data_IF_852205758102
#
_entry.id   IF_852205758102
#
_cell.length_a   1.000
_cell.length_b   1.000
_cell.length_c   1.000
_cell.angle_alpha   90.00
_cell.angle_beta   90.00
_cell.angle_gamma   90.00
#
_symmetry.space_group_name_H-M   'P 1'
#
loop_
_entity.id
_entity.type
_entity.pdbx_description
1 polymer ?
#
# COMPACT_ATOMS: atom_id res chain seq x y z
N UNK A 1 -6.58 -18.86 -2.24
CA UNK A 1 -7.07 -17.72 -1.25
C UNK A 1 -5.42 -17.72 -0.37
N UNK A 2 -5.19 -16.65 0.37
CA UNK A 2 -3.45 -16.52 0.61
C UNK A 2 -3.89 -17.12 2.37
N UNK A 3 -4.72 -17.47 2.68
CA UNK A 3 -5.58 -18.13 3.87
C UNK A 3 -4.36 -18.03 5.06
N UNK A 4 -4.13 -16.87 5.92
CA UNK A 4 -3.52 -16.88 7.00
C UNK A 4 -2.48 -15.58 7.12
N UNK A 5 -2.06 -15.00 6.01
CA UNK A 5 -1.13 -13.71 5.57
C UNK A 5 -2.00 -12.56 5.79
N UNK A 6 -1.86 -11.96 6.92
CA UNK A 6 -1.56 -10.30 7.29
C UNK A 6 -0.90 -9.45 6.87
N UNK A 7 -1.31 -8.37 6.26
CA UNK A 7 -0.55 -7.17 5.51
C UNK A 7 -0.82 -6.31 6.19
N UNK A 8 0.29 -5.18 7.45
CA UNK A 8 0.22 -3.75 7.87
C UNK A 8 0.96 -3.07 6.66
N UNK A 9 0.34 -1.77 7.07
CA UNK A 9 1.06 -0.69 5.72
C UNK A 9 1.24 0.13 7.80
N UNK A 10 2.45 0.43 8.19
CA UNK A 10 3.14 1.12 9.03
C UNK A 10 3.47 2.31 8.80
N UNK A 11 3.08 4.08 9.15
CA UNK A 11 3.23 4.89 9.08
C UNK A 11 4.72 5.19 9.75
N UNK A 12 6.35 4.84 10.02
CA UNK A 12 7.36 5.49 10.70
C UNK A 12 7.55 6.83 10.63
N UNK A 13 8.24 7.98 11.44
CA UNK A 13 8.68 8.86 11.83
C UNK A 13 9.63 8.95 10.18
N UNK A 14 9.89 9.97 9.89
CA UNK A 14 11.36 10.46 8.56
C UNK A 14 12.54 10.23 9.68
N UNK A 15 13.34 9.39 8.45
CA UNK A 15 14.78 9.10 8.95
C UNK A 15 14.76 7.62 9.53
N UNK A 16 14.22 6.91 9.38
CA UNK A 16 13.52 5.54 10.70
C UNK A 16 14.21 4.81 9.99
N UNK A 17 13.97 4.44 8.19
CA UNK A 17 14.57 3.53 7.16
C UNK A 17 15.35 3.87 6.60
N UNK A 18 16.51 2.65 6.61
CA UNK A 18 17.61 2.80 5.55
C UNK A 18 17.39 3.68 4.29
N UNK A 19 16.33 3.43 3.39
CA UNK A 19 16.17 4.15 2.40
C UNK A 19 14.77 4.73 2.80
N UNK A 20 14.92 6.48 2.83
CA UNK A 20 13.48 7.02 2.96
C UNK A 20 12.69 7.38 1.91
N UNK A 21 13.56 6.88 0.68
CA UNK A 21 12.49 7.11 -0.80
C UNK A 21 11.75 5.84 -1.27
N UNK A 22 11.94 4.50 -0.51
CA UNK A 22 11.23 3.58 -0.97
C UNK A 22 10.54 2.63 0.08
N UNK A 23 9.04 1.85 0.68
CA UNK A 23 8.46 1.32 1.06
C UNK A 23 9.53 0.45 1.97
N UNK A 24 9.67 -0.36 3.09
CA UNK A 24 10.80 -1.07 3.49
C UNK A 24 9.82 -2.25 4.12
N UNK A 25 10.11 -3.64 3.49
CA UNK A 25 9.23 -5.03 3.48
C UNK A 25 10.22 -5.50 4.70
N UNK A 26 8.84 -5.83 5.88
CA UNK A 26 9.31 -6.62 7.32
C UNK A 26 8.96 -7.96 6.89
N UNK A 27 9.08 -9.08 6.70
CA UNK A 27 8.69 -10.35 6.99
C UNK A 27 8.28 -10.57 8.22
N UNK A 28 7.42 -11.16 8.86
CA UNK A 28 7.07 -12.10 10.13
C UNK A 28 6.85 -13.81 9.84
N UNK A 29 7.34 -14.47 9.24
CA UNK A 29 6.78 -15.60 9.17
C UNK A 29 6.39 -16.54 9.59
N UNK A 30 6.84 -16.18 11.51
CA UNK A 30 6.53 -17.06 12.58
C UNK A 30 5.17 -16.98 12.82
N UNK A 31 4.51 -15.51 12.16
CA UNK A 31 3.22 -15.14 12.91
C UNK A 31 2.34 -14.85 11.48
N UNK A 32 3.09 -15.67 10.07
CA UNK A 32 2.51 -14.78 9.16
C UNK A 32 1.71 -13.89 8.56
N UNK A 33 2.91 -12.44 9.25
CA UNK A 33 2.51 -11.45 9.12
C UNK A 33 3.78 -10.56 8.25
N UNK A 34 3.15 -9.69 6.93
CA UNK A 34 4.43 -8.77 6.75
C UNK A 34 4.30 -7.04 6.59
N UNK A 35 4.91 -6.79 6.95
CA UNK A 35 4.64 -5.35 7.90
C UNK A 35 5.64 -4.31 6.41
N UNK A 36 5.04 -3.11 5.89
CA UNK A 36 5.71 -2.53 4.74
C UNK A 36 5.65 -1.16 5.99
N UNK A 37 6.89 -0.82 5.92
CA UNK A 37 6.70 0.06 6.99
C UNK A 37 7.74 1.64 5.61
N UNK A 38 6.55 2.74 6.23
CA UNK A 38 6.64 4.32 4.89
C UNK A 38 6.95 5.20 6.07
N UNK A 39 7.98 6.12 5.50
CA UNK A 39 8.25 7.39 6.19
C UNK A 39 7.16 7.95 5.80
N UNK A 40 6.76 9.13 7.19
CA UNK A 40 6.28 10.57 6.87
C UNK A 40 6.65 11.18 5.43
N UNK A 41 7.94 11.50 5.06
CA UNK A 41 8.29 12.32 4.14
C UNK A 41 7.56 11.51 2.57
N UNK A 42 7.80 10.30 2.63
CA UNK A 42 7.42 9.53 1.31
C UNK A 42 5.55 9.41 1.54
N UNK A 43 5.27 9.20 2.09
CA UNK A 43 3.86 9.29 2.41
C UNK A 43 3.22 10.38 1.78
N UNK A 44 3.81 11.71 2.27
CA UNK A 44 3.63 13.20 2.22
C UNK A 44 3.35 13.30 0.42
N UNK A 45 4.70 13.14 0.02
CA UNK A 45 5.14 13.22 -1.64
C UNK A 45 4.45 12.22 -2.35
N UNK A 46 3.86 11.14 -1.58
CA UNK A 46 2.68 10.19 -2.66
C UNK A 46 1.49 10.83 -2.37
N UNK A 47 0.91 11.53 -1.02
CA UNK A 47 -0.35 12.28 -1.16
C UNK A 47 -0.49 13.14 -2.29
N UNK A 48 0.80 13.91 -2.70
CA UNK A 48 0.89 15.08 -3.72
C UNK A 48 0.04 14.64 -5.01
N UNK A 49 0.85 13.67 -5.19
CA UNK A 49 1.05 12.80 -6.17
C UNK A 49 -0.05 12.16 -6.55
N UNK A 50 -0.87 11.87 -5.45
CA UNK A 50 -2.14 10.71 -5.38
C UNK A 50 -3.35 11.54 -5.81
N UNK A 51 -3.24 13.09 -5.25
CA UNK A 51 -4.20 14.50 -4.54
C UNK A 51 -4.62 14.12 -6.43
N UNK A 52 -4.09 15.07 -7.28
CA UNK A 52 -4.75 14.94 -8.62
C UNK A 52 -5.75 13.88 -9.47
N UNK A 53 -5.11 12.69 -9.52
CA UNK A 53 -5.61 11.82 -9.58
C UNK A 53 -6.39 10.96 -9.08
N UNK A 54 -6.92 11.48 -7.81
CA UNK A 54 -8.08 10.98 -7.27
C UNK A 54 -9.43 11.88 -7.55
N UNK A 55 -8.66 13.07 -7.67
CA UNK A 55 -9.77 14.55 -7.89
C UNK A 55 -10.35 14.27 -9.51
N UNK A 56 -9.03 13.56 -10.02
CA UNK A 56 -9.92 13.62 -11.69
C UNK A 56 -10.92 11.95 -11.46
N UNK A 57 -10.65 11.21 -11.09
CA UNK A 57 -11.27 9.85 -10.48
C UNK A 57 -12.68 10.35 -10.30
N UNK A 58 -12.69 11.16 -9.06
CA UNK A 58 -13.68 11.47 -8.24
C UNK A 58 -14.73 12.56 -9.03
N UNK A 59 -14.02 13.35 -10.19
CA UNK A 59 -14.93 14.13 -11.23
C UNK A 59 -15.63 13.00 -12.14
N UNK A 60 -14.82 12.32 -12.26
CA UNK A 60 -15.25 11.11 -13.80
C UNK A 60 -16.49 10.36 -12.93
N UNK A 61 -16.78 10.20 -11.61
CA UNK A 61 -17.50 9.58 -11.27
C UNK A 61 -19.03 10.31 -10.32
N UNK A 62 -18.52 11.31 -10.62
CA UNK A 62 -19.64 12.56 -10.46
C UNK A 62 -19.67 12.68 -8.55
N UNK A 63 -18.62 12.48 -7.65
CA UNK A 63 -18.38 12.73 -6.27
C UNK A 63 -18.41 14.23 -6.57
N UNK A 64 -17.72 14.92 -7.27
CA UNK A 64 -17.25 15.96 -7.25
C UNK A 64 -18.75 17.22 -7.19
N UNK A 65 -19.43 17.11 -6.69
CA UNK A 65 -20.73 17.84 -6.70
C UNK A 65 -20.70 18.69 -5.43
N UNK A 66 -20.86 20.08 -5.76
CA UNK A 66 -21.12 21.11 -4.79
C UNK A 66 -20.25 21.11 -3.40
N UNK A 67 -18.80 20.68 -3.01
CA UNK A 67 -18.63 21.22 -2.04
C UNK A 67 -18.01 22.77 -1.83
N UNK A 68 -18.77 23.43 -1.87
CA UNK A 68 -18.86 25.17 -1.65
C UNK A 68 -18.06 25.05 -0.23
N UNK A 69 -16.76 24.60 -0.34
CA UNK A 69 -15.73 24.75 1.02
C UNK A 69 -14.86 24.36 1.20
N UNK A 70 -13.72 24.21 -0.17
CA UNK A 70 -12.30 23.57 0.49
C UNK A 70 -11.52 22.21 0.71
N UNK A 71 -12.93 21.69 1.29
CA UNK A 71 -12.71 20.44 2.22
C UNK A 71 -12.86 19.17 1.02
N UNK A 72 -11.72 18.74 1.82
CA UNK A 72 -11.60 16.84 0.60
C UNK A 72 -12.39 16.23 1.52
N UNK A 73 -13.89 15.86 1.54
CA UNK A 73 -14.58 14.76 1.83
C UNK A 73 -13.96 13.79 2.12
N UNK A 74 -14.46 13.16 2.97
CA UNK A 74 -13.77 11.65 3.28
C UNK A 74 -13.59 10.86 2.34
N UNK A 75 -14.04 10.58 1.04
CA UNK A 75 -14.37 9.78 0.39
C UNK A 75 -13.61 10.03 -0.91
N UNK A 76 -12.99 11.45 -0.66
CA UNK A 76 -11.79 11.51 -1.78
C UNK A 76 -10.44 11.66 -0.83
N UNK A 77 -10.55 11.83 0.27
CA UNK A 77 -9.24 11.55 1.31
C UNK A 77 -8.96 10.05 1.38
N UNK A 78 -10.12 8.99 1.54
CA UNK A 78 -9.97 7.81 1.25
C UNK A 78 -9.16 7.36 -0.18
N UNK A 79 -9.62 7.77 -1.13
CA UNK A 79 -9.31 7.48 -2.42
C UNK A 79 -7.66 8.35 -2.52
N UNK A 80 -7.53 9.18 -1.82
CA UNK A 80 -5.92 9.45 -1.66
C UNK A 80 -4.59 8.86 -1.18
N UNK A 81 -5.41 8.19 -0.21
CA UNK A 81 -4.69 7.74 0.45
C UNK A 81 -4.40 6.00 -0.05
N UNK A 82 -5.47 5.34 -0.70
CA UNK A 82 -5.46 4.30 -1.65
C UNK A 82 -4.35 4.19 -2.66
N UNK A 83 -4.32 5.55 -3.29
CA UNK A 83 -3.34 5.49 -4.48
C UNK A 83 -2.04 5.88 -3.79
N UNK A 84 -1.95 6.44 -2.71
CA UNK A 84 -0.65 6.99 -2.12
C UNK A 84 0.20 5.92 -1.39
N UNK A 85 -0.66 5.23 -0.81
CA UNK A 85 -0.17 3.58 -0.38
C UNK A 85 -0.10 2.61 -1.33
N UNK A 86 -0.50 2.72 -2.49
CA UNK A 86 -0.56 1.49 -3.10
C UNK A 86 0.94 0.77 -3.38
N UNK A 87 1.62 1.33 -3.86
CA UNK A 87 2.94 0.95 -4.19
C UNK A 87 3.32 0.07 -2.76
N UNK A 88 3.49 0.61 -1.61
CA UNK A 88 3.54 -0.72 -0.33
C UNK A 88 3.10 -1.68 -0.09
N UNK A 89 1.48 -1.18 -0.67
CA UNK A 89 0.67 -2.49 -0.70
C UNK A 89 1.07 -3.41 -1.51
N UNK A 90 1.75 -2.92 -2.85
CA UNK A 90 1.77 -3.95 -3.70
C UNK A 90 3.29 -4.37 -3.32
N UNK A 91 4.10 -4.17 -3.36
CA UNK A 91 5.22 -4.64 -2.47
C UNK A 91 5.16 -5.93 -1.10
N UNK A 92 3.94 -5.78 0.17
CA UNK A 92 3.81 -6.30 0.66
C UNK A 92 3.04 -7.48 0.15
N UNK A 93 2.02 -7.53 -0.21
CA UNK A 93 1.40 -8.32 -1.34
C UNK A 93 2.40 -9.53 -2.21
N UNK A 94 3.35 -8.64 -3.16
CA UNK A 94 4.51 -9.32 -4.22
C UNK A 94 5.30 -10.20 -2.80
N UNK A 95 5.71 -10.21 -1.99
CA UNK A 95 5.85 -10.83 -0.85
C UNK A 95 5.34 -11.81 -0.36
N UNK A 96 4.07 -11.33 -0.18
CA UNK A 96 3.27 -12.56 0.67
C UNK A 96 2.43 -13.87 -0.28
N UNK A 97 3.09 -13.27 -1.82
CA UNK A 97 2.76 -14.19 -3.32
C UNK A 97 3.86 -14.99 -3.22
N UNK A 98 5.34 -14.32 -2.96
CA UNK A 98 6.30 -15.62 -2.98
C UNK A 98 6.54 -16.86 -2.37
N UNK A 99 6.02 -16.23 -0.81
CA UNK A 99 5.83 -17.11 0.40
C UNK A 99 4.45 -18.06 0.09
N UNK A 100 3.67 -18.11 -0.95
CA UNK A 100 2.72 -19.22 -1.09
C UNK A 100 3.54 -20.56 -1.53
N UNK A 101 3.01 -21.69 -1.42
CA UNK A 101 3.26 -23.13 -1.57
C UNK A 101 3.67 -23.20 -2.91
N UNK A 102 5.32 -23.20 -2.17
CA UNK A 102 6.15 -23.58 -3.57
C UNK A 102 5.78 -25.03 -4.67
N UNK A 103 5.28 -24.87 -5.64
CA UNK A 103 4.77 -25.78 -6.19
C UNK A 103 6.31 -26.70 -6.44
N UNK A 104 6.43 -27.42 -5.76
CA UNK A 104 7.59 -28.05 -5.22
C UNK A 104 7.47 -29.31 -6.62
N UNK A 105 8.62 -29.51 -7.83
CA UNK A 105 8.68 -30.18 -8.62
C UNK A 105 8.54 -31.59 -7.77
N UNK A 106 7.53 -32.31 -7.80
CA UNK A 106 7.37 -33.78 -7.45
C UNK A 106 8.60 -34.66 -8.20
N UNK A 107 9.52 -34.84 -8.09
CA UNK A 107 10.22 -35.57 -8.35
C UNK A 107 9.84 -37.16 -9.14
N UNK A 108 9.33 -36.87 -10.40
CA UNK A 108 9.30 -38.25 -11.17
C UNK A 108 10.55 -39.06 -10.70
N UNK A 109 10.90 -39.49 -10.28
CA UNK A 109 12.00 -40.55 -10.16
C UNK A 109 10.94 -41.98 -10.10
N UNK A 110 10.51 -42.44 -10.87
CA UNK A 110 11.01 -43.55 -10.99
C UNK A 110 10.41 -44.42 -12.57
#
# INVERSE_FOLDING_TARGET
>A
MFDGWELLVVLVPTATLACPTVPEVFPMGLINRVVVAVEHDYFNARIDVAYPVACREAAAEGWLDDTAGGQVSPRLAERINQHALAEAINLGQAFIHTQGPSTGSRKDHQ
#
